data_IF_770812219317
#
_entry.id   IF_770812219317
#
_cell.length_a   1.000
_cell.length_b   1.000
_cell.length_c   1.000
_cell.angle_alpha   90.00
_cell.angle_beta   90.00
_cell.angle_gamma   90.00
#
_symmetry.space_group_name_H-M   'P 1'
#
loop_
_entity.id
_entity.type
_entity.pdbx_description
1 polymer ?
#
# COMPACT_ATOMS: atom_id res chain seq x y z
N UNK A 1 29.03 -30.93 -14.33
CA UNK A 1 28.00 -30.57 -13.74
C UNK A 1 26.69 -31.02 -14.14
N UNK A 2 25.66 -31.81 -13.52
CA UNK A 2 24.73 -31.92 -13.68
C UNK A 2 23.46 -31.20 -13.35
N UNK A 3 22.57 -30.60 -13.93
CA UNK A 3 21.58 -29.74 -14.10
C UNK A 3 20.45 -30.64 -13.54
N UNK A 4 19.97 -29.90 -11.99
CA UNK A 4 19.17 -30.77 -11.54
C UNK A 4 17.56 -31.17 -12.14
N UNK A 5 17.50 -30.49 -13.05
CA UNK A 5 16.12 -30.59 -14.01
C UNK A 5 15.81 -31.72 -15.32
N UNK A 6 16.72 -32.51 -15.52
CA UNK A 6 16.96 -33.36 -16.86
C UNK A 6 16.35 -34.87 -16.53
N UNK A 7 15.54 -35.29 -16.65
CA UNK A 7 15.04 -37.06 -16.38
C UNK A 7 15.28 -37.65 -17.59
N UNK A 8 16.53 -38.38 -16.83
CA UNK A 8 17.55 -39.22 -17.77
C UNK A 8 16.65 -40.73 -17.91
N UNK A 9 15.86 -41.50 -17.15
CA UNK A 9 15.69 -42.55 -17.54
C UNK A 9 14.20 -42.71 -17.03
N UNK A 10 13.25 -43.86 -18.05
CA UNK A 10 11.98 -44.03 -17.08
C UNK A 10 11.73 -44.53 -15.86
N UNK A 11 13.06 -45.18 -15.41
CA UNK A 11 12.69 -45.05 -14.24
C UNK A 11 12.68 -43.94 -13.06
N UNK A 12 13.08 -42.98 -13.41
CA UNK A 12 13.78 -41.86 -12.60
C UNK A 12 12.38 -41.00 -12.43
N UNK A 13 11.15 -41.46 -13.84
CA UNK A 13 9.85 -40.63 -13.58
C UNK A 13 8.82 -40.25 -12.35
N UNK A 14 8.61 -41.75 -11.48
CA UNK A 14 7.82 -41.28 -10.34
C UNK A 14 8.62 -40.55 -9.44
N UNK A 15 9.57 -40.49 -9.15
CA UNK A 15 10.62 -39.69 -8.21
C UNK A 15 10.46 -37.90 -8.86
N UNK A 16 10.81 -38.31 -10.04
CA UNK A 16 10.57 -36.62 -10.50
C UNK A 16 9.36 -36.22 -10.16
N UNK A 17 8.09 -36.45 -10.97
CA UNK A 17 6.48 -35.95 -10.65
C UNK A 17 6.54 -35.97 -9.05
N UNK A 18 6.93 -36.93 -8.04
CA UNK A 18 6.88 -36.49 -7.33
C UNK A 18 7.39 -35.23 -6.51
N UNK A 19 8.57 -34.89 -7.07
CA UNK A 19 9.20 -33.61 -6.57
C UNK A 19 8.57 -31.93 -7.41
N UNK A 20 7.81 -32.67 -8.81
CA UNK A 20 6.77 -31.67 -8.63
C UNK A 20 5.48 -31.30 -8.22
N UNK A 21 4.92 -32.29 -7.55
CA UNK A 21 3.91 -32.20 -6.88
C UNK A 21 4.37 -31.71 -5.56
N UNK A 22 5.62 -31.68 -4.79
CA UNK A 22 5.34 -31.33 -3.69
C UNK A 22 5.92 -29.61 -3.94
N UNK A 23 7.09 -29.12 -5.27
CA UNK A 23 7.16 -27.90 -5.08
C UNK A 23 6.19 -26.75 -5.74
N UNK A 24 4.91 -27.83 -6.47
CA UNK A 24 4.06 -27.45 -6.23
C UNK A 24 2.89 -26.51 -5.39
N UNK A 25 3.18 -27.79 -4.35
CA UNK A 25 1.97 -27.30 -3.21
C UNK A 25 3.17 -26.99 -2.20
N UNK A 26 4.30 -26.41 -2.77
CA UNK A 26 4.94 -25.31 -1.73
C UNK A 26 4.71 -23.81 -2.43
N UNK A 27 4.74 -23.90 -3.62
CA UNK A 27 4.56 -22.58 -4.68
C UNK A 27 3.44 -22.31 -3.96
N UNK A 28 1.94 -23.01 -3.94
CA UNK A 28 0.72 -22.99 -3.63
C UNK A 28 0.31 -22.44 -2.50
N UNK A 29 1.33 -23.02 -1.51
CA UNK A 29 1.46 -22.67 0.45
C UNK A 29 1.80 -21.63 0.45
N UNK A 30 3.15 -21.02 -0.28
CA UNK A 30 3.27 -19.81 -0.45
C UNK A 30 2.42 -18.54 -1.19
N UNK A 31 2.09 -18.71 -2.43
CA UNK A 31 1.14 -17.79 -3.08
C UNK A 31 -0.37 -17.68 -1.47
N UNK A 32 -0.58 -18.67 -1.13
CA UNK A 32 -2.15 -18.69 -0.31
C UNK A 32 -1.18 -17.76 0.98
N UNK A 33 -0.51 -17.92 1.76
CA UNK A 33 0.47 -17.01 2.34
C UNK A 33 0.39 -15.82 2.27
N UNK A 34 0.97 -15.12 0.68
CA UNK A 34 0.98 -13.60 0.59
C UNK A 34 -0.27 -13.37 0.33
N UNK A 35 -1.34 -13.91 -0.88
CA UNK A 35 -2.25 -13.43 -0.45
C UNK A 35 -3.20 -12.96 0.84
N UNK A 36 -2.80 -13.89 2.07
CA UNK A 36 -3.74 -13.55 3.49
C UNK A 36 -3.50 -12.27 3.70
N UNK A 37 -1.59 -12.31 3.61
CA UNK A 37 -0.77 -11.35 4.14
C UNK A 37 -1.32 -9.95 3.21
N UNK A 38 -1.37 -10.07 2.14
CA UNK A 38 -2.17 -8.90 1.71
C UNK A 38 -3.33 -8.55 1.68
N UNK A 39 -4.27 -9.80 1.90
CA UNK A 39 -5.78 -8.98 2.60
C UNK A 39 -5.95 -8.23 3.50
N UNK A 40 -5.27 -8.95 4.50
CA UNK A 40 -5.28 -8.10 5.45
C UNK A 40 -4.40 -6.39 5.68
N UNK A 41 -3.80 -6.45 4.76
CA UNK A 41 -3.27 -5.16 4.35
C UNK A 41 -3.87 -4.15 3.47
N UNK A 42 -4.66 -5.01 2.69
CA UNK A 42 -5.16 -4.54 1.14
C UNK A 42 -6.57 -3.44 1.63
N UNK A 43 -6.84 -3.10 2.73
CA UNK A 43 -8.31 -2.65 2.52
C UNK A 43 -9.33 -2.24 3.80
N UNK A 44 -7.88 -1.55 4.63
CA UNK A 44 -8.33 -1.28 5.97
C UNK A 44 -8.55 0.35 5.83
N UNK A 45 -10.28 0.32 6.70
CA UNK A 45 -10.77 1.92 6.57
C UNK A 45 -9.90 2.71 8.18
N UNK A 46 -9.44 3.46 7.67
CA UNK A 46 -8.48 4.46 8.56
C UNK A 46 -9.20 5.07 9.26
N UNK A 47 -9.29 5.83 10.59
CA UNK A 47 -9.65 7.28 10.84
C UNK A 47 -8.33 8.41 11.01
N UNK A 48 -8.66 9.46 11.77
CA UNK A 48 -7.58 10.96 11.28
C UNK A 48 -6.44 10.30 11.70
N UNK A 49 -6.70 10.14 13.29
CA UNK A 49 -5.90 9.38 14.16
C UNK A 49 -4.37 8.25 13.36
N UNK A 50 -5.15 7.23 12.83
CA UNK A 50 -4.62 5.94 12.35
C UNK A 50 -3.95 6.50 10.86
N UNK A 51 -4.29 7.46 10.11
CA UNK A 51 -3.90 8.36 9.00
C UNK A 51 -2.69 9.07 9.57
N UNK A 52 -2.50 10.09 10.33
CA UNK A 52 -1.32 10.46 10.98
C UNK A 52 -0.36 9.37 11.03
N UNK A 53 -0.82 8.40 11.97
CA UNK A 53 0.48 7.58 12.47
C UNK A 53 0.94 6.62 11.12
N UNK A 54 0.09 6.50 10.03
CA UNK A 54 0.30 5.76 8.69
C UNK A 54 1.21 6.51 7.89
N UNK A 55 1.08 8.37 8.05
CA UNK A 55 2.06 8.98 6.89
C UNK A 55 3.44 8.97 7.85
N UNK A 56 4.64 8.61 6.61
CA UNK A 56 6.01 9.50 6.98
C UNK A 56 6.42 10.33 7.49
N UNK A 57 5.74 11.96 7.81
CA UNK A 57 6.17 13.08 8.60
C UNK A 57 5.06 13.10 9.31
N UNK A 58 4.03 11.94 10.27
CA UNK A 58 3.10 12.27 11.25
C UNK A 58 2.70 13.75 11.12
N UNK A 59 1.35 13.82 9.92
CA UNK A 59 1.01 15.64 9.97
C UNK A 59 0.23 15.93 11.04
N UNK A 60 0.25 16.65 11.53
CA UNK A 60 -0.94 17.06 12.67
C UNK A 60 -2.27 17.01 12.02
N UNK A 61 -3.25 17.06 13.25
CA UNK A 61 -4.53 16.82 13.18
C UNK A 61 -5.27 18.14 12.36
N UNK A 62 -4.85 19.46 12.53
CA UNK A 62 -5.10 20.47 11.66
C UNK A 62 -4.76 20.31 10.16
N UNK A 63 -3.60 19.57 9.70
CA UNK A 63 -3.10 19.59 8.15
C UNK A 63 -3.72 19.00 7.39
N UNK A 64 -4.09 17.95 8.46
CA UNK A 64 -5.33 16.52 7.64
C UNK A 64 -6.34 16.83 7.17
N UNK A 65 -6.95 17.79 8.70
CA UNK A 65 -8.66 18.18 8.19
C UNK A 65 -8.28 19.65 6.78
N UNK A 66 -7.06 20.07 6.92
CA UNK A 66 -6.84 21.10 5.71
C UNK A 66 -7.27 20.39 4.30
N UNK A 67 -6.32 18.92 4.31
CA UNK A 67 -6.14 18.86 3.19
C UNK A 67 -7.46 17.99 2.49
N UNK A 68 -8.22 17.71 3.69
CA UNK A 68 -10.01 17.01 3.56
C UNK A 68 -10.49 18.54 2.96
N UNK A 69 -10.45 19.25 3.65
CA UNK A 69 -11.00 20.56 3.18
C UNK A 69 -10.87 21.36 1.72
N UNK A 70 -9.58 20.99 1.57
CA UNK A 70 -9.02 21.26 0.15
C UNK A 70 -9.59 20.15 -0.95
N UNK A 71 -9.68 19.32 -0.71
CA UNK A 71 -9.98 17.82 -1.55
C UNK A 71 -9.08 17.44 -2.30
N UNK A 72 -7.56 17.62 -1.55
CA UNK A 72 -6.03 17.34 -2.11
C UNK A 72 -6.22 15.80 -1.65
N UNK A 73 -6.31 15.12 -0.68
CA UNK A 73 -6.75 13.82 -0.14
C UNK A 73 -7.83 13.05 -0.80
N UNK A 74 -7.99 11.85 -0.71
CA UNK A 74 -8.85 10.95 -0.70
C UNK A 74 -9.48 10.58 0.61
N UNK A 75 -10.95 10.86 0.70
CA UNK A 75 -12.01 10.79 2.00
C UNK A 75 -13.20 10.02 1.44
N UNK A 76 -13.83 9.61 2.06
CA UNK A 76 -15.30 9.17 2.46
C UNK A 76 -15.78 9.32 3.71
N UNK A 77 -17.08 9.99 3.18
CA UNK A 77 -18.11 10.75 4.66
C UNK A 77 -18.95 8.99 4.80
N UNK A 78 -18.69 8.02 5.45
CA UNK A 78 -19.71 7.17 5.72
C UNK A 78 -21.07 7.75 6.14
N UNK A 79 -22.53 7.54 6.37
CA UNK A 79 -23.85 7.75 6.84
C UNK A 79 -23.76 8.04 8.02
N UNK A 80 -22.74 7.82 8.60
CA UNK A 80 -22.37 8.58 9.86
C UNK A 80 -21.72 10.05 10.52
N UNK A 81 -21.48 10.49 9.36
CA UNK A 81 -20.86 12.26 9.62
C UNK A 81 -18.96 11.55 9.78
N UNK A 82 -18.60 10.89 9.94
CA UNK A 82 -17.19 10.87 10.58
C UNK A 82 -16.61 10.77 8.89
N UNK A 83 -15.39 11.34 8.92
CA UNK A 83 -14.39 10.87 7.88
C UNK A 83 -13.39 9.59 8.18
N UNK A 84 -13.33 8.96 6.73
CA UNK A 84 -13.27 7.49 7.30
C UNK A 84 -12.08 7.62 5.57
N UNK A 85 -10.55 7.14 6.06
CA UNK A 85 -9.80 6.91 4.61
C UNK A 85 -9.72 5.68 4.32
N UNK A 86 -9.50 4.97 2.97
CA UNK A 86 -9.39 3.38 2.58
C UNK A 86 -7.82 3.98 2.42
N UNK A 87 -7.26 2.85 3.24
CA UNK A 87 -5.66 2.48 2.96
C UNK A 87 -5.35 2.61 1.25
N UNK A 88 -5.97 1.57 1.11
CA UNK A 88 -5.75 1.36 -0.45
C UNK A 88 -5.66 3.19 -1.36
N UNK A 89 -6.47 3.53 -1.15
CA UNK A 89 -6.74 5.23 -2.38
C UNK A 89 -5.44 5.94 -1.57
N UNK A 90 -5.64 6.28 -0.16
CA UNK A 90 -3.95 6.94 0.25
C UNK A 90 -2.87 5.82 0.06
N UNK A 91 -2.52 5.15 -0.12
CA UNK A 91 -1.33 4.43 -1.03
C UNK A 91 -1.27 4.91 -2.16
N UNK A 92 -2.27 4.70 -2.98
CA UNK A 92 -2.34 5.25 -4.69
C UNK A 92 -2.01 6.68 -4.50
N UNK A 93 -2.84 7.86 -3.46
CA UNK A 93 -2.26 9.07 -3.44
C UNK A 93 -0.92 9.71 -3.20
N UNK A 94 -0.09 9.00 -2.62
CA UNK A 94 1.30 8.53 -2.44
C UNK A 94 2.33 8.23 -3.52
N UNK A 95 1.34 7.59 -3.85
CA UNK A 95 2.59 6.82 -5.42
C UNK A 95 3.16 5.64 -4.84
N UNK A 96 2.35 5.39 -3.60
CA UNK A 96 3.38 3.95 -3.58
C UNK A 96 2.62 2.46 -3.93
N UNK A 97 1.73 3.06 -5.16
CA UNK A 97 1.81 1.86 -6.28
C UNK A 97 3.23 1.30 -7.26
N UNK A 98 3.35 0.45 -6.34
CA UNK A 98 4.54 -0.24 -7.31
C UNK A 98 5.95 0.16 -6.71
N UNK A 99 6.74 -0.05 -5.33
CA UNK A 99 8.25 -0.55 -5.82
C UNK A 99 7.90 -1.59 -6.33
N UNK A 100 7.85 -1.70 -7.61
CA UNK A 100 8.79 -2.92 -8.33
C UNK A 100 10.46 -3.01 -8.05
N UNK A 101 10.81 -3.92 -7.07
CA UNK A 101 11.89 -3.68 -6.78
C UNK A 101 12.75 -4.36 -8.29
N UNK A 102 12.96 -3.62 -9.33
CA UNK A 102 14.14 -3.15 -10.09
C UNK A 102 15.50 -3.58 -9.46
N UNK A 103 15.96 -4.55 -9.03
CA UNK A 103 17.36 -4.25 -8.47
C UNK A 103 18.68 -3.83 -9.13
N UNK A 104 18.25 -2.95 -10.25
CA UNK A 104 19.12 -2.19 -11.53
C UNK A 104 18.60 -1.05 -11.62
N UNK A 105 18.63 0.04 -11.24
CA UNK A 105 18.51 1.49 -11.36
C UNK A 105 18.97 3.06 -10.26
N UNK A 106 20.34 3.42 -10.59
CA UNK A 106 20.74 4.04 -9.60
C UNK A 106 19.97 4.90 -10.21
N UNK A 107 18.93 5.85 -10.03
CA UNK A 107 18.44 7.34 -10.11
C UNK A 107 18.15 8.15 -8.67
N UNK A 108 18.89 8.47 -8.68
CA UNK A 108 18.66 9.67 -7.16
C UNK A 108 17.43 10.72 -6.94
N UNK A 109 16.20 10.05 -7.85
CA UNK A 109 15.60 11.59 -7.76
C UNK A 109 14.19 11.08 -7.18
N UNK A 110 14.04 9.49 -6.97
CA UNK A 110 12.58 9.03 -6.20
C UNK A 110 12.42 9.32 -5.22
N UNK A 111 12.38 10.56 -4.39
CA UNK A 111 11.77 10.75 -3.66
C UNK A 111 10.65 11.14 -3.24
N UNK A 112 9.08 10.69 -2.22
CA UNK A 112 8.00 11.14 -2.50
C UNK A 112 7.99 12.06 -2.01
N UNK A 113 7.29 13.21 -3.02
CA UNK A 113 7.15 14.38 -2.92
C UNK A 113 5.91 14.49 -1.94
N UNK A 114 6.00 14.84 -0.68
CA UNK A 114 4.63 15.46 0.17
C UNK A 114 4.46 16.24 -0.31
N UNK A 115 3.11 16.65 -0.46
CA UNK A 115 2.19 18.00 -1.15
C UNK A 115 3.01 19.02 -0.06
N UNK A 116 4.01 19.94 -0.51
CA UNK A 116 4.62 20.84 0.15
C UNK A 116 3.34 21.60 0.91
N UNK A 117 3.39 21.80 2.12
CA UNK A 117 2.74 22.70 2.52
C UNK A 117 2.06 23.76 2.42
N UNK A 118 0.38 23.99 2.13
CA UNK A 118 -0.33 25.19 1.83
C UNK A 118 -1.46 25.31 3.23
N UNK A 119 -0.18 24.97 4.33
CA UNK A 119 -0.59 25.64 5.30
C UNK A 119 -0.73 27.44 5.26
N UNK A 120 -1.23 27.99 3.97
CA UNK A 120 -1.33 29.37 3.97
C UNK A 120 -2.80 30.10 5.26
N UNK A 121 -1.80 30.41 6.01
CA UNK A 121 -2.49 31.54 7.38
C UNK A 121 -3.56 32.44 6.64
N UNK A 122 -5.00 32.30 6.66
CA UNK A 122 -5.59 33.58 6.91
C UNK A 122 -7.11 33.12 7.59
N UNK A 123 -7.24 33.25 8.93
CA UNK A 123 -8.09 33.12 9.38
C UNK A 123 -9.09 35.00 9.14
N UNK A 124 -9.34 34.75 8.33
CA UNK A 124 -10.21 36.54 7.58
C UNK A 124 -11.29 35.90 8.53
N UNK A 125 -11.91 36.61 9.72
CA UNK A 125 -13.28 36.56 10.41
C UNK A 125 -13.28 38.00 10.01
N UNK A 126 -15.05 37.42 8.86
CA UNK A 126 -15.66 38.11 8.85
C UNK A 126 -17.56 37.57 9.09
N UNK A 127 -17.79 38.86 9.89
CA UNK A 127 -19.65 38.28 9.70
C UNK A 127 -20.28 37.48 9.72
N UNK A 128 -20.92 36.78 11.43
CA UNK A 128 -22.00 38.06 11.50
C UNK A 128 -23.26 37.40 11.50
N UNK A 129 -24.09 36.06 12.27
CA UNK A 129 -25.09 35.84 12.00
C UNK A 129 -26.45 37.10 12.27
N UNK A 130 -26.83 37.51 12.02
CA UNK A 130 -28.33 37.70 12.46
C UNK A 130 -29.61 36.71 12.47
#
# INVERSE_FOLDING_TARGET
MIQPNEIQTLEQLPKAVFRLFREIDDVKYLIRNMIQQNEQSADRWMNVDQLIEYLPGKPSKQTVYCWVNSATIPHHKPSQGRLAFRKSEIDKWLGIETLVYNSDLDDEDNKPLLPKSACGATISRKGGYK
#
